data_IF_657454161951
#
_entry.id   IF_657454161951
#
_cell.length_a   1.000
_cell.length_b   1.000
_cell.length_c   1.000
_cell.angle_alpha   90.00
_cell.angle_beta   90.00
_cell.angle_gamma   90.00
#
_symmetry.space_group_name_H-M   'P 1'
#
loop_
_entity.id
_entity.type
_entity.pdbx_description
1 polymer ?
#
# COMPACT_ATOMS: atom_id res chain seq x y z
N UNK A 1 17.30 -3.51 -19.79
CA UNK A 1 16.61 -3.50 -18.29
C UNK A 1 15.16 -3.40 -18.55
N UNK A 2 14.30 -3.67 -18.13
CA UNK A 2 13.13 -3.28 -18.12
C UNK A 2 12.86 -2.37 -17.32
N UNK A 3 12.69 -0.92 -17.35
CA UNK A 3 12.44 0.31 -16.76
C UNK A 3 10.89 0.39 -16.74
N UNK A 4 10.25 -0.66 -16.01
CA UNK A 4 9.07 -1.11 -15.74
C UNK A 4 8.75 -1.82 -14.49
N UNK A 5 7.95 -1.38 -13.48
CA UNK A 5 7.55 -1.90 -12.38
C UNK A 5 5.97 -2.88 -12.58
N UNK A 6 5.55 -2.37 -13.47
CA UNK A 6 4.31 -2.34 -13.35
C UNK A 6 4.17 -3.72 -14.31
N UNK A 7 3.21 -5.40 -13.48
CA UNK A 7 2.69 -6.19 -13.80
C UNK A 7 1.34 -6.06 -14.91
N UNK A 8 1.05 -6.14 -16.10
CA UNK A 8 -0.27 -6.19 -15.93
C UNK A 8 -1.31 -7.28 -16.45
N UNK A 9 -0.45 -8.28 -15.85
CA UNK A 9 -1.32 -9.60 -15.56
C UNK A 9 -2.38 -9.40 -13.98
N UNK A 10 -1.44 -8.95 -13.03
CA UNK A 10 -1.95 -8.11 -11.82
C UNK A 10 -3.02 -7.26 -11.89
N UNK A 11 -2.09 -6.36 -12.66
CA UNK A 11 -3.56 -4.70 -13.15
C UNK A 11 -4.86 -5.49 -13.68
N UNK A 12 -4.76 -6.39 -14.31
CA UNK A 12 -6.08 -6.84 -15.03
C UNK A 12 -6.56 -7.81 -13.86
N UNK A 13 -5.94 -8.54 -13.10
CA UNK A 13 -6.48 -9.24 -12.27
C UNK A 13 -7.31 -7.97 -11.05
N UNK A 14 -6.84 -7.48 -10.41
CA UNK A 14 -7.11 -6.21 -9.24
C UNK A 14 -8.56 -5.62 -10.28
N UNK A 15 -8.61 -4.77 -10.75
CA UNK A 15 -9.28 -4.65 -12.12
C UNK A 15 -10.72 -5.29 -12.24
N UNK A 16 -10.37 -6.11 -12.34
CA UNK A 16 -12.06 -7.04 -12.62
C UNK A 16 -12.61 -7.66 -11.25
N UNK A 17 -11.94 -7.07 -10.15
CA UNK A 17 -12.75 -7.13 -8.78
C UNK A 17 -12.74 -5.65 -7.93
N UNK A 18 -12.35 -4.68 -8.51
CA UNK A 18 -12.46 -3.31 -8.31
C UNK A 18 -13.58 -2.92 -7.38
N UNK A 19 -14.76 -3.59 -8.25
CA UNK A 19 -15.95 -2.57 -7.44
C UNK A 19 -16.29 -3.28 -5.95
N UNK A 20 -15.95 -4.43 -5.75
CA UNK A 20 -15.99 -4.83 -4.46
C UNK A 20 -15.06 -4.17 -3.37
N UNK A 21 -14.15 -3.44 -3.80
CA UNK A 21 -13.14 -2.58 -2.58
C UNK A 21 -13.98 -2.21 -1.71
N UNK A 22 -14.97 -1.56 -1.53
CA UNK A 22 -16.17 -0.88 -0.41
C UNK A 22 -17.07 -2.16 -0.07
N UNK A 23 -16.80 -3.14 -0.15
CA UNK A 23 -17.64 -4.33 0.47
C UNK A 23 -17.24 -5.48 1.17
N UNK A 24 -17.32 -4.87 2.85
CA UNK A 24 -16.73 -5.29 3.86
C UNK A 24 -16.73 -6.95 3.67
N UNK A 25 -17.86 -7.53 3.43
CA UNK A 25 -18.23 -8.85 2.97
C UNK A 25 -17.65 -9.74 1.81
N UNK A 26 -17.48 -8.87 0.91
CA UNK A 26 -16.70 -8.96 -0.40
C UNK A 26 -14.86 -9.80 -0.23
N UNK A 27 -14.81 -9.34 -1.39
CA UNK A 27 -13.50 -10.39 -1.96
C UNK A 27 -11.80 -9.28 -1.05
N UNK A 28 -12.34 -8.14 -0.82
CA UNK A 28 -11.66 -7.68 -0.02
C UNK A 28 -11.33 -7.85 1.66
N UNK A 29 -12.77 -7.90 2.45
CA UNK A 29 -13.06 -8.51 3.51
C UNK A 29 -11.67 -8.84 4.87
N UNK A 30 -10.51 -9.43 4.09
CA UNK A 30 -9.37 -9.99 4.78
C UNK A 30 -8.90 -8.10 4.87
N UNK A 31 -9.06 -7.67 4.33
CA UNK A 31 -8.27 -5.96 4.20
C UNK A 31 -8.83 -5.50 4.91
N UNK A 32 -10.28 -5.01 4.99
CA UNK A 32 -10.94 -4.51 6.20
C UNK A 32 -11.01 -4.62 7.83
N UNK A 33 -10.77 -6.36 7.72
CA UNK A 33 -10.29 -6.97 9.16
C UNK A 33 -8.96 -6.48 9.85
N UNK A 34 -8.10 -6.30 8.83
CA UNK A 34 -6.89 -6.04 9.28
C UNK A 34 -6.57 -4.45 9.34
N UNK A 35 -7.24 -3.47 8.39
CA UNK A 35 -6.86 -2.34 8.18
C UNK A 35 -7.05 -1.76 9.54
N UNK A 36 -8.13 -2.07 10.71
CA UNK A 36 -8.38 -0.80 12.10
C UNK A 36 -6.50 -0.73 12.56
N UNK A 37 -6.36 -2.10 12.71
CA UNK A 37 -4.84 -2.43 13.36
C UNK A 37 -3.65 -1.60 12.47
N UNK A 38 -3.76 -2.23 11.15
CA UNK A 38 -2.49 -1.10 10.57
C UNK A 38 -2.71 0.11 10.49
N UNK A 39 -3.83 0.64 10.23
CA UNK A 39 -4.26 2.63 10.59
C UNK A 39 -3.48 2.71 12.49
N UNK A 40 -3.98 1.95 13.01
CA UNK A 40 -3.01 2.83 14.41
C UNK A 40 -1.78 2.19 14.48
N UNK A 41 -1.44 1.27 13.89
CA UNK A 41 0.65 1.29 14.19
C UNK A 41 0.85 2.29 13.22
N UNK A 42 0.59 2.60 12.08
CA UNK A 42 0.95 3.57 10.82
C UNK A 42 1.10 4.75 11.74
N UNK A 43 -0.31 5.65 12.07
CA UNK A 43 -0.66 6.53 12.68
C UNK A 43 0.49 7.00 13.94
N UNK A 44 0.43 5.62 14.51
CA UNK A 44 1.45 5.95 16.22
C UNK A 44 2.79 5.83 15.60
N UNK A 45 3.47 5.42 14.64
CA UNK A 45 4.57 5.38 14.36
C UNK A 45 4.94 6.76 13.95
N UNK A 46 3.99 7.29 13.31
CA UNK A 46 3.92 8.83 12.11
C UNK A 46 4.10 9.97 13.26
N UNK A 47 3.23 9.95 14.66
CA UNK A 47 3.49 10.49 15.78
C UNK A 47 4.63 10.56 16.52
N UNK A 48 5.21 9.49 16.59
CA UNK A 48 6.54 8.87 17.53
C UNK A 48 7.62 9.67 16.29
N UNK A 49 7.72 9.39 15.32
CA UNK A 49 8.49 9.87 14.46
C UNK A 49 8.55 11.66 13.69
N UNK A 50 7.62 12.38 13.62
CA UNK A 50 7.65 13.79 13.67
C UNK A 50 6.75 14.29 14.77
N UNK A 51 7.19 13.72 16.00
CA UNK A 51 6.55 14.47 16.87
C UNK A 51 5.07 15.00 17.17
N UNK A 52 4.42 14.59 16.31
CA UNK A 52 2.98 15.35 16.37
C UNK A 52 2.20 15.04 17.25
N UNK A 53 1.07 16.17 17.66
CA UNK A 53 0.25 16.02 18.84
C UNK A 53 -0.69 14.92 18.13
N UNK A 54 -0.95 14.66 19.34
CA UNK A 54 -2.50 12.90 19.27
C UNK A 54 -3.53 14.06 19.91
N UNK A 55 -4.01 14.14 18.69
CA UNK A 55 -5.68 14.98 18.72
C UNK A 55 -6.32 14.61 18.12
N UNK A 56 -7.66 15.25 17.74
CA UNK A 56 -8.34 14.62 16.47
C UNK A 56 -7.93 14.12 15.16
N UNK A 57 -7.01 15.03 14.74
CA UNK A 57 -6.29 14.81 13.59
C UNK A 57 -4.76 14.99 13.68
N UNK A 58 -4.19 13.76 14.08
CA UNK A 58 -2.97 13.74 14.54
C UNK A 58 -1.69 13.69 13.21
N UNK A 59 -2.16 13.74 12.23
CA UNK A 59 -1.78 13.55 10.76
C UNK A 59 -1.44 14.52 10.61
N UNK A 60 -1.82 16.17 11.34
CA UNK A 60 -2.16 16.96 10.26
C UNK A 60 -0.52 17.98 9.50
N UNK A 61 -0.60 18.06 8.54
CA UNK A 61 0.41 18.64 8.14
C UNK A 61 1.48 17.57 7.51
N UNK A 62 1.31 16.36 7.90
CA UNK A 62 2.08 15.31 7.16
C UNK A 62 1.45 14.61 5.99
N UNK A 63 2.51 14.96 4.47
CA UNK A 63 2.36 14.58 3.40
C UNK A 63 2.79 13.04 3.30
N UNK A 64 1.78 12.15 2.63
CA UNK A 64 1.82 10.70 2.74
C UNK A 64 1.40 10.32 0.79
N UNK A 65 1.97 9.60 0.70
CA UNK A 65 1.65 8.91 -0.52
C UNK A 65 1.87 7.83 -0.37
N UNK A 66 0.18 6.52 -1.25
CA UNK A 66 -0.05 5.41 -0.78
C UNK A 66 -0.04 4.97 -2.03
N UNK A 67 0.64 4.21 -1.98
CA UNK A 67 1.15 3.46 -3.25
C UNK A 67 0.79 1.98 -3.50
N UNK A 68 0.14 2.00 -4.95
CA UNK A 68 -1.10 0.70 -4.91
C UNK A 68 -2.06 1.07 -3.87
N UNK A 69 -2.91 2.31 -4.22
CA UNK A 69 -3.74 2.53 -3.21
C UNK A 69 -5.40 1.65 -3.52
N UNK A 70 -5.17 1.25 -4.57
CA UNK A 70 -6.19 0.44 -4.57
C UNK A 70 -7.56 0.93 -4.66
N UNK A 71 -8.82 1.07 -4.29
CA UNK A 71 -10.39 1.70 -4.06
C UNK A 71 -9.85 2.60 -2.51
N UNK A 72 -8.59 3.15 -2.45
CA UNK A 72 -8.81 3.95 -0.99
C UNK A 72 -8.67 3.46 0.52
N UNK A 73 -8.86 2.38 0.39
CA UNK A 73 -9.29 1.85 1.94
C UNK A 73 -8.39 2.30 3.31
N UNK A 74 -6.77 2.84 2.81
CA UNK A 74 -6.46 3.01 3.79
C UNK A 74 -6.32 4.54 3.25
N UNK A 75 -5.91 4.82 2.81
CA UNK A 75 -5.96 6.40 1.67
C UNK A 75 -6.98 7.20 2.68
N UNK A 76 -8.05 6.97 3.07
CA UNK A 76 -9.11 7.63 3.11
C UNK A 76 -9.17 7.75 5.17
N UNK A 77 -9.37 6.75 5.76
CA UNK A 77 -8.75 7.06 6.67
C UNK A 77 -7.44 7.43 7.59
N UNK A 78 -6.60 7.74 6.79
CA UNK A 78 -5.33 8.48 6.49
C UNK A 78 -5.86 10.02 6.53
N UNK A 79 -6.56 10.44 5.76
CA UNK A 79 -7.04 11.81 5.08
C UNK A 79 -8.08 12.22 6.44
N UNK A 80 -9.32 11.34 7.15
CA UNK A 80 -9.29 11.50 8.20
C UNK A 80 -8.80 12.01 9.44
N UNK A 81 -7.71 11.29 9.56
CA UNK A 81 -6.82 11.63 10.51
C UNK A 81 -5.65 13.16 10.43
N UNK A 82 -6.46 13.66 9.17
CA UNK A 82 -5.84 14.86 9.16
C UNK A 82 -4.67 15.21 8.04
N UNK A 83 -4.15 13.81 7.16
CA UNK A 83 -2.81 13.73 6.59
C UNK A 83 -3.26 14.75 5.12
N UNK A 84 -2.00 14.95 4.70
CA UNK A 84 -2.49 15.85 3.27
C UNK A 84 -1.81 14.43 2.74
N UNK A 85 -2.58 13.35 1.95
CA UNK A 85 -2.60 12.50 1.14
C UNK A 85 -3.02 11.92 -0.23
N UNK A 86 -2.02 11.84 -0.84
CA UNK A 86 -2.10 11.29 -2.26
C UNK A 86 -2.07 9.69 -3.07
N UNK A 87 -3.34 9.61 -3.54
CA UNK A 87 -3.06 7.74 -3.83
C UNK A 87 -2.84 7.51 -5.27
N UNK A 88 -1.67 6.77 -5.74
CA UNK A 88 -1.09 6.28 -6.58
C UNK A 88 -1.56 4.54 -6.93
N UNK A 89 -2.15 4.07 -8.40
CA UNK A 89 -2.38 2.86 -8.57
C UNK A 89 -2.68 3.14 -10.54
N UNK A 90 -1.77 1.51 -10.48
CA UNK A 90 -1.88 1.32 -11.64
C UNK A 90 -2.61 1.08 -12.09
N UNK A 91 -3.99 0.67 -11.59
CA UNK A 91 -5.45 0.49 -12.33
C UNK A 91 -6.05 1.27 -12.27
N UNK A 92 -6.31 2.02 -13.34
CA UNK A 92 -7.37 3.37 -13.79
C UNK A 92 -8.58 2.39 -12.81
N UNK A 93 -9.37 1.52 -13.05
CA UNK A 93 -10.85 1.31 -12.19
C UNK A 93 -10.63 1.21 -11.02
N UNK A 94 -9.40 1.01 -10.03
CA UNK A 94 -9.23 0.94 -8.62
C UNK A 94 -8.98 2.46 -8.53
N UNK A 95 -8.62 3.18 -9.36
CA UNK A 95 -8.41 4.91 -8.97
C UNK A 95 -9.87 5.38 -9.55
N UNK A 96 -10.68 4.95 -10.05
CA UNK A 96 -12.17 5.79 -10.17
C UNK A 96 -12.86 5.19 -9.10
N UNK A 97 -12.41 4.02 -8.77
CA UNK A 97 -13.66 3.61 -7.59
C UNK A 97 -12.75 4.44 -6.11
N UNK A 98 -11.79 4.64 -6.26
CA UNK A 98 -10.90 5.80 -4.71
C UNK A 98 -12.13 7.11 -5.10
N UNK A 99 -11.93 7.48 -6.52
CA UNK A 99 -12.36 9.10 -6.35
C UNK A 99 -13.64 8.86 -6.44
N UNK A 100 -14.61 8.11 -6.40
CA UNK A 100 -15.60 7.81 -6.64
C UNK A 100 -16.32 8.12 -4.77
N UNK A 101 -15.68 7.09 -3.88
CA UNK A 101 -15.61 7.14 -3.02
C UNK A 101 -15.33 7.76 -1.80
N UNK A 102 -13.87 8.58 -1.96
CA UNK A 102 -13.96 9.18 -1.47
C UNK A 102 -14.73 11.11 -1.91
N UNK A 103 -15.37 11.28 -3.11
CA UNK A 103 -15.82 12.35 -2.97
C UNK A 103 -17.59 11.82 -2.59
N UNK A 104 -18.37 11.11 -2.58
CA UNK A 104 -19.02 10.42 -1.60
C UNK A 104 -18.90 11.01 -0.15
N UNK A 105 -17.92 10.59 0.03
CA UNK A 105 -17.53 10.91 1.65
C UNK A 105 -17.25 12.47 1.55
N UNK A 106 -16.73 12.87 0.72
CA UNK A 106 -16.56 14.60 0.71
C UNK A 106 -15.38 14.52 1.39
N UNK A 107 -14.38 13.59 1.13
CA UNK A 107 -12.54 13.53 1.31
C UNK A 107 -12.08 13.94 -0.07
N UNK A 108 -11.24 15.28 0.62
CA UNK A 108 -10.04 15.88 -0.92
C UNK A 108 -9.11 15.28 -0.58
N UNK A 109 -8.95 13.92 -1.84
CA UNK A 109 -7.77 12.98 -1.65
C UNK A 109 -7.41 12.83 -3.27
N UNK A 110 -5.74 13.63 -3.54
CA UNK A 110 -5.90 13.70 -5.03
C UNK A 110 -5.63 11.95 -5.25
N UNK A 111 -5.73 11.54 -6.22
CA UNK A 111 -5.41 9.91 -6.97
C UNK A 111 -4.61 9.94 -8.45
N UNK A 112 -3.81 9.62 -9.06
CA UNK A 112 -3.41 9.09 -10.17
C UNK A 112 -3.13 7.94 -10.65
N UNK A 113 -3.91 7.13 -11.59
CA UNK A 113 -3.53 6.43 -12.24
C UNK A 113 -1.78 6.28 -12.88
N UNK A 114 -1.01 5.80 -11.86
CA UNK A 114 0.19 5.21 -12.72
C UNK A 114 0.88 4.69 -11.53
N UNK A 115 2.48 4.39 -11.97
CA UNK A 115 3.74 3.56 -11.51
C UNK A 115 4.88 4.72 -10.55
N UNK A 116 5.10 4.32 -9.14
CA UNK A 116 6.15 5.21 -8.92
C UNK A 116 7.30 5.78 -9.35
N UNK A 117 7.93 5.03 -10.43
CA UNK A 117 8.54 5.22 -11.63
C UNK A 117 8.33 6.55 -12.75
N UNK A 118 7.09 6.70 -12.82
CA UNK A 118 6.42 7.67 -13.58
C UNK A 118 5.68 8.40 -13.15
N UNK A 119 4.95 8.59 -11.85
CA UNK A 119 4.88 9.52 -11.31
C UNK A 119 5.88 10.84 -11.04
N UNK A 120 5.30 11.64 -12.20
CA UNK A 120 5.87 13.29 -11.87
C UNK A 120 5.54 13.94 -10.76
N UNK A 121 6.28 14.29 -9.97
CA UNK A 121 5.96 15.52 -8.84
C UNK A 121 7.40 15.89 -8.50
N UNK A 122 7.41 17.03 -8.18
CA UNK A 122 8.36 18.00 -7.19
C UNK A 122 8.28 17.94 -5.61
N UNK A 123 6.91 17.29 -5.26
CA UNK A 123 6.86 17.24 -3.95
C UNK A 123 7.46 15.81 -3.70
N UNK A 124 8.02 15.76 -2.37
CA UNK A 124 8.69 15.31 -1.90
C UNK A 124 7.66 14.57 -0.21
N UNK A 125 7.40 13.38 -0.03
CA UNK A 125 6.24 12.66 1.39
C UNK A 125 7.11 12.92 2.61
N UNK A 126 6.49 13.21 3.43
CA UNK A 126 6.96 12.62 4.71
C UNK A 126 6.70 11.23 4.71
N UNK A 127 6.23 10.40 4.46
CA UNK A 127 5.63 8.77 4.58
C UNK A 127 5.06 8.27 3.04
N UNK A 128 5.55 7.19 2.96
CA UNK A 128 4.97 6.34 2.22
C UNK A 128 4.59 5.22 2.24
N UNK A 129 3.23 4.88 2.22
CA UNK A 129 2.81 3.71 2.24
C UNK A 129 2.94 2.36 0.90
N UNK A 130 3.97 1.81 1.40
CA UNK A 130 3.62 0.20 0.13
C UNK A 130 3.14 -0.79 0.75
N UNK A 131 1.25 -1.08 0.83
CA UNK A 131 1.01 -2.41 1.81
C UNK A 131 0.27 -3.06 0.86
N UNK A 132 0.65 -4.33 0.80
CA UNK A 132 0.45 -5.68 0.10
C UNK A 132 0.90 -5.04 -1.73
N UNK A 133 1.88 -4.45 -1.82
CA UNK A 133 2.26 -4.35 -3.52
C UNK A 133 3.73 -4.65 -3.70
N UNK A 134 4.48 -5.23 -3.15
CA UNK A 134 5.76 -5.62 -3.33
C UNK A 134 5.75 -6.76 -3.79
N UNK A 135 5.01 -7.92 -3.68
CA UNK A 135 4.83 -8.79 -4.37
C UNK A 135 4.20 -8.86 -5.75
N UNK A 136 3.30 -7.60 -6.27
CA UNK A 136 2.52 -8.16 -7.18
C UNK A 136 3.65 -7.07 -8.13
N UNK A 137 4.76 -6.58 -8.23
CA UNK A 137 5.92 -6.01 -9.25
C UNK A 137 6.53 -6.64 -9.86
N UNK A 138 7.16 -6.37 -11.28
CA UNK A 138 7.97 -7.23 -11.91
C UNK A 138 9.49 -6.93 -11.50
N UNK A 139 10.06 -5.95 -10.56
CA UNK A 139 10.72 -5.63 -10.58
C UNK A 139 11.26 -4.77 -8.96
N UNK A 140 11.22 -5.78 -8.04
CA UNK A 140 10.97 -5.12 -6.33
C UNK A 140 12.52 -4.18 -6.35
N UNK A 141 13.20 -4.42 -6.40
CA UNK A 141 14.46 -3.48 -6.28
C UNK A 141 14.19 -1.55 -7.51
N UNK A 142 13.87 -2.06 -8.47
CA UNK A 142 13.74 -1.03 -8.97
C UNK A 142 12.05 -0.11 -8.25
N UNK A 143 11.27 -0.77 -8.20
CA UNK A 143 10.12 -0.12 -7.36
C UNK A 143 10.52 0.15 -5.90
N UNK A 144 11.06 -0.35 -5.24
CA UNK A 144 11.39 0.52 -3.76
C UNK A 144 12.47 1.52 -4.30
N UNK A 145 13.52 1.30 -5.09
CA UNK A 145 14.73 2.86 -5.84
C UNK A 145 13.50 3.79 -5.72
N UNK A 146 12.14 3.81 -7.25
CA UNK A 146 11.57 4.72 -7.57
C UNK A 146 10.56 5.02 -6.15
N UNK A 147 9.77 4.25 -5.14
CA UNK A 147 9.45 4.78 -4.25
C UNK A 147 10.59 5.90 -2.99
N UNK A 148 11.51 5.18 -2.95
CA UNK A 148 12.49 5.95 -2.51
C UNK A 148 13.15 7.57 -3.02
N UNK A 149 12.85 7.84 -3.97
CA UNK A 149 13.20 9.11 -4.53
C UNK A 149 11.87 9.76 -4.52
N UNK A 150 10.86 9.86 -3.62
CA UNK A 150 9.87 10.27 -3.68
C UNK A 150 9.62 10.70 -1.98
N UNK A 151 10.48 10.16 -1.29
CA UNK A 151 10.42 10.45 0.02
C UNK A 151 11.31 11.21 0.43
N UNK A 152 11.08 12.04 1.33
CA UNK A 152 12.26 13.21 1.83
C UNK A 152 13.66 12.33 3.20
N UNK A 153 14.38 13.14 3.12
CA UNK A 153 15.37 12.11 3.42
C UNK A 153 15.07 11.92 4.87
N UNK A 154 14.37 12.40 6.03
CA UNK A 154 14.16 12.06 7.16
C UNK A 154 12.43 11.75 7.03
N UNK A 155 12.44 11.32 5.86
CA UNK A 155 10.66 10.39 5.86
C UNK A 155 10.74 9.02 6.32
N UNK A 156 9.73 8.70 6.49
CA UNK A 156 9.28 7.07 6.90
C UNK A 156 8.98 5.99 5.57
N UNK A 157 9.18 4.79 5.62
CA UNK A 157 8.64 4.13 4.29
C UNK A 157 8.04 3.22 5.35
N UNK A 158 6.85 2.79 5.19
CA UNK A 158 6.02 1.39 5.60
C UNK A 158 6.12 0.58 4.39
N UNK A 159 6.50 -0.87 4.73
CA UNK A 159 6.36 -1.92 3.62
C UNK A 159 5.59 -3.11 4.47
N UNK A 160 4.64 -3.57 3.95
CA UNK A 160 3.62 -4.83 4.15
C UNK A 160 3.67 -5.54 2.99
N UNK A 161 4.22 -7.01 3.36
CA UNK A 161 3.46 -7.94 2.43
C UNK A 161 3.71 -9.38 3.12
N UNK A 162 3.15 -10.19 2.43
CA UNK A 162 3.07 -11.69 3.15
C UNK A 162 4.23 -11.83 2.99
N UNK A 163 5.14 -12.92 4.14
CA UNK A 163 6.03 -13.16 4.43
C UNK A 163 6.35 -14.68 3.43
N UNK A 164 7.47 -14.80 3.29
CA UNK A 164 7.36 -16.32 2.51
C UNK A 164 7.51 -17.37 3.47
N UNK A 165 6.83 -17.66 4.05
CA UNK A 165 6.92 -19.07 5.00
C UNK A 165 5.97 -19.95 5.24
N UNK A 166 6.34 -21.33 5.17
CA UNK A 166 5.12 -22.60 5.18
C UNK A 166 3.71 -22.22 5.89
N UNK A 167 3.96 -21.04 7.25
CA UNK A 167 2.65 -20.57 7.81
C UNK A 167 1.85 -19.27 6.96
N UNK A 168 2.49 -18.94 6.06
CA UNK A 168 1.41 -18.32 5.13
C UNK A 168 1.16 -18.72 4.15
N UNK A 169 1.88 -19.96 3.45
CA UNK A 169 1.47 -21.02 2.21
C UNK A 169 0.37 -21.38 2.94
N UNK A 170 0.39 -22.14 3.90
CA UNK A 170 -1.24 -22.42 4.54
C UNK A 170 -2.30 -21.56 5.04
N UNK A 171 -2.04 -20.57 5.58
CA UNK A 171 -3.24 -19.49 6.19
C UNK A 171 -3.37 -18.52 4.89
N UNK A 172 -2.45 -18.42 3.83
CA UNK A 172 -3.14 -17.62 3.26
C UNK A 172 -3.57 -17.83 1.20
N UNK A 173 -2.97 -19.35 1.16
CA UNK A 173 -3.03 -19.32 -0.15
C UNK A 173 -4.16 -21.15 0.56
N UNK A 174 -4.13 -22.22 1.65
CA UNK A 174 -4.67 -23.04 2.06
C UNK A 174 -5.85 -22.70 2.43
N UNK A 175 -6.01 -21.64 3.33
CA UNK A 175 -6.90 -21.36 4.11
C UNK A 175 -7.97 -20.19 3.25
N UNK A 176 -7.39 -19.25 3.32
CA UNK A 176 -8.02 -18.49 2.70
C UNK A 176 -8.43 -18.65 1.19
N UNK A 177 -7.89 -18.88 0.22
CA UNK A 177 -8.65 -19.45 -0.99
C UNK A 177 -9.11 -20.43 -0.87
N UNK A 178 -8.80 -21.68 -0.55
CA UNK A 178 -9.53 -22.99 -0.81
C UNK A 178 -10.21 -23.31 0.63
N UNK A 179 -10.13 -22.97 1.62
CA UNK A 179 -10.94 -23.03 2.80
C UNK A 179 -12.35 -22.27 2.77
N UNK A 180 -11.64 -21.05 3.62
CA UNK A 180 -12.85 -20.25 4.11
C UNK A 180 -13.40 -19.47 2.30
N UNK A 181 -12.76 -19.71 1.17
CA UNK A 181 -12.95 -18.47 -0.10
C UNK A 181 -13.19 -17.29 -0.11
N UNK A 182 -12.75 -16.88 0.75
CA UNK A 182 -12.51 -15.25 0.83
C UNK A 182 -11.86 -14.19 -0.27
N UNK A 183 -11.02 -15.05 -0.86
CA UNK A 183 -10.49 -14.39 -1.82
C UNK A 183 -10.54 -15.82 -3.16
N UNK A 184 -10.35 -15.48 -4.47
CA UNK A 184 -10.69 -16.35 -5.31
C UNK A 184 -9.33 -17.34 -5.58
N UNK A 185 -9.42 -18.27 -6.05
CA UNK A 185 -8.39 -19.45 -6.26
C UNK A 185 -6.82 -18.45 -6.93
N UNK A 186 -5.80 -18.87 -6.43
CA UNK A 186 -4.97 -17.77 -7.60
C UNK A 186 -4.76 -16.67 -7.43
N UNK A 187 -5.18 -16.37 -6.32
CA UNK A 187 -4.86 -14.39 -5.47
C UNK A 187 -3.36 -14.25 -5.16
N UNK A 188 -2.77 -15.29 -4.43
CA UNK A 188 -1.59 -15.64 -4.02
C UNK A 188 -0.84 -16.65 -4.68
N UNK A 189 0.25 -16.19 -5.38
CA UNK A 189 1.54 -16.85 -5.96
C UNK A 189 2.65 -17.44 -4.79
N UNK A 190 2.61 -18.04 -3.93
CA UNK A 190 3.20 -18.03 -2.94
C UNK A 190 5.26 -17.60 -3.20
N UNK A 191 5.40 -18.00 -4.25
CA UNK A 191 6.63 -18.28 -5.07
C UNK A 191 7.20 -16.16 -5.47
N UNK A 192 6.29 -15.51 -5.25
CA UNK A 192 5.94 -13.90 -5.38
C UNK A 192 6.08 -13.44 -3.64
N UNK A 193 5.77 -14.32 -2.55
CA UNK A 193 6.12 -13.93 -1.38
C UNK A 193 7.65 -13.43 -0.90
N UNK A 194 7.74 -12.46 -0.28
CA UNK A 194 8.61 -11.65 -0.21
C UNK A 194 9.44 -12.15 1.39
N UNK A 195 10.80 -12.55 1.53
CA UNK A 195 11.09 -12.51 3.01
C UNK A 195 11.56 -11.43 3.74
N UNK A 196 11.42 -10.94 4.60
CA UNK A 196 11.80 -9.80 5.09
C UNK A 196 13.30 -9.03 5.59
N UNK A 197 14.15 -10.01 5.08
CA UNK A 197 15.58 -9.35 5.08
C UNK A 197 15.79 -9.20 3.53
N UNK A 198 14.96 -10.02 2.74
CA UNK A 198 15.38 -9.58 1.28
C UNK A 198 15.30 -7.94 1.06
N UNK A 199 13.87 -7.53 1.55
CA UNK A 199 13.39 -6.61 1.65
C UNK A 199 14.57 -5.22 2.23
N UNK A 200 14.86 -5.60 3.30
CA UNK A 200 15.62 -5.18 4.18
C UNK A 200 17.35 -5.02 3.34
N UNK A 201 17.53 -6.22 2.77
CA UNK A 201 18.93 -5.81 1.85
C UNK A 201 19.15 -4.81 1.06
N UNK A 202 17.53 -4.39 0.36
CA UNK A 202 17.33 -3.85 -0.90
C UNK A 202 17.33 -2.64 -0.16
N UNK A 203 16.39 -2.31 0.77
CA UNK A 203 16.82 -0.73 1.04
C UNK A 203 17.94 -0.56 1.81
N UNK A 204 18.74 -1.19 2.57
CA UNK A 204 19.56 -0.42 2.76
C UNK A 204 20.80 -0.24 1.68
N UNK A 205 20.68 -0.61 0.46
CA UNK A 205 21.01 -0.09 -0.85
C UNK A 205 21.12 1.79 -1.08
N UNK A 206 19.60 1.89 -0.69
CA UNK A 206 18.86 3.22 -0.56
C UNK A 206 18.95 3.96 0.40
N UNK A 207 19.80 3.83 1.51
CA UNK A 207 20.28 4.42 2.21
C UNK A 207 19.39 4.61 3.59
N UNK A 208 18.37 3.14 3.56
CA UNK A 208 17.41 3.29 4.67
C UNK A 208 17.95 2.55 6.27
N UNK A 209 17.53 2.66 7.13
CA UNK A 209 17.40 2.19 8.45
C UNK A 209 16.28 1.53 8.62
N UNK A 210 16.22 0.21 9.21
CA UNK A 210 15.52 -0.51 9.61
C UNK A 210 14.54 -0.09 11.34
N UNK A 211 13.29 0.38 11.55
CA UNK A 211 13.13 0.91 12.42
C UNK A 211 12.29 -0.43 13.26
N UNK A 212 11.77 -1.14 12.63
CA UNK A 212 10.82 -2.19 13.20
C UNK A 212 11.14 -3.34 12.12
N UNK A 213 10.22 -4.89 12.47
CA UNK A 213 9.49 -6.06 11.49
C UNK A 213 8.80 -6.42 12.24
#
# INVERSE_FOLDING_TARGET
>A
MKNNTINKKEIEKFSKIAEEWWNPDGKFKPLHKFNPIRITYIKDNIIKKFKTKNTKRPLEKVKILDIGCGGGLLSEPMKRLGADIVGIDASNKNIEIAKLHAKKNKLDIEYHCTSPEKFKTDIKFDVILNMEIVEHVEDVDFFLKSCSKLLKKNGIMFIATLNKTLKSYVFAIIGAEYIMRWLPIGTHEWEKFIKPEYLVDIMKKYNFKLDAV
#
